data_IF_363850933378
#
_entry.id   IF_363850933378
#
_cell.length_a   1.000
_cell.length_b   1.000
_cell.length_c   1.000
_cell.angle_alpha   90.00
_cell.angle_beta   90.00
_cell.angle_gamma   90.00
#
_symmetry.space_group_name_H-M   'P 1'
#
loop_
_entity.id
_entity.type
_entity.pdbx_description
1 polymer ?
#
# COMPACT_ATOMS: atom_id res chain seq x y z
N UNK A 1 -30.63 16.74 35.23
CA UNK A 1 -29.39 17.19 34.12
C UNK A 1 -28.35 16.88 35.28
N UNK A 2 -27.84 15.77 34.69
CA UNK A 2 -26.18 15.39 34.68
C UNK A 2 -24.71 16.31 34.98
N UNK A 3 -24.33 17.19 35.42
CA UNK A 3 -23.31 17.77 35.43
C UNK A 3 -22.04 17.06 34.31
N UNK A 4 -21.94 17.79 33.22
CA UNK A 4 -20.77 17.19 32.06
C UNK A 4 -19.19 16.81 33.21
N UNK A 5 -18.90 15.95 33.37
CA UNK A 5 -17.51 15.81 33.92
C UNK A 5 -16.48 16.39 32.60
N UNK A 6 -15.36 16.74 33.01
CA UNK A 6 -14.79 17.91 31.72
C UNK A 6 -13.21 16.70 31.21
N UNK A 7 -13.89 15.60 32.29
CA UNK A 7 -12.44 15.21 32.07
C UNK A 7 -12.48 13.47 30.73
N UNK A 8 -13.62 13.54 29.92
CA UNK A 8 -13.79 12.24 29.37
C UNK A 8 -12.94 12.90 28.05
N UNK A 9 -12.09 13.40 27.63
CA UNK A 9 -11.39 13.70 26.51
C UNK A 9 -10.80 12.21 26.40
N UNK A 10 -10.84 11.29 24.83
CA UNK A 10 -10.48 10.35 24.65
C UNK A 10 -9.04 10.81 24.08
N UNK A 11 -8.04 10.17 24.92
CA UNK A 11 -6.41 10.46 24.27
C UNK A 11 -6.60 9.40 23.27
N UNK A 12 -6.89 10.05 22.26
CA UNK A 12 -6.60 8.87 20.60
C UNK A 12 -4.51 8.44 20.62
N UNK A 13 -4.70 7.36 21.20
CA UNK A 13 -3.01 6.72 20.98
C UNK A 13 -2.51 6.14 19.72
N UNK A 14 -1.42 7.11 19.99
CA UNK A 14 -0.53 7.39 18.34
C UNK A 14 -0.19 5.36 17.51
N UNK A 15 -1.23 5.56 17.13
CA UNK A 15 -0.89 4.24 15.94
C UNK A 15 -0.18 3.76 14.50
N UNK A 16 1.53 3.61 14.83
CA UNK A 16 2.02 3.56 14.06
C UNK A 16 1.75 2.52 12.44
N UNK A 17 0.99 1.92 12.92
CA UNK A 17 0.23 1.11 11.97
C UNK A 17 0.01 1.91 10.95
N UNK A 18 -0.30 3.16 10.46
CA UNK A 18 -0.63 3.90 9.37
C UNK A 18 0.95 4.18 8.66
N UNK A 19 1.91 4.89 9.18
CA UNK A 19 2.92 5.49 8.75
C UNK A 19 3.39 4.09 8.36
N UNK A 20 3.84 2.70 8.69
CA UNK A 20 4.07 1.99 8.81
C UNK A 20 3.46 1.29 7.40
N UNK A 21 2.25 0.85 7.16
CA UNK A 21 1.66 0.91 5.77
C UNK A 21 1.81 1.75 4.30
N UNK A 22 2.10 2.40 4.82
CA UNK A 22 3.00 4.10 3.86
C UNK A 22 4.05 4.04 3.49
N UNK A 23 5.14 3.02 4.13
CA UNK A 23 6.67 2.91 3.62
C UNK A 23 6.74 1.40 3.08
N UNK A 24 5.63 0.41 3.33
CA UNK A 24 5.58 -0.81 3.06
C UNK A 24 5.25 -0.57 0.91
N UNK A 25 4.13 0.64 0.86
CA UNK A 25 3.45 0.79 -0.04
C UNK A 25 4.43 1.64 -1.26
N UNK A 26 5.50 2.63 -0.59
CA UNK A 26 6.77 3.32 -1.12
C UNK A 26 7.72 1.97 -1.49
N UNK A 27 8.03 1.27 -0.44
CA UNK A 27 9.17 0.10 -1.16
C UNK A 27 8.54 -0.39 -2.22
N UNK A 28 7.62 -0.79 -2.20
CA UNK A 28 7.14 -2.06 -3.44
C UNK A 28 7.02 -1.06 -4.69
N UNK A 29 6.46 0.05 -4.55
CA UNK A 29 6.22 1.19 -6.11
C UNK A 29 8.06 1.43 -6.32
N UNK A 30 9.05 1.29 -5.33
CA UNK A 30 10.79 1.72 -5.28
C UNK A 30 10.67 0.20 -6.08
N UNK A 31 10.45 -0.94 -5.07
CA UNK A 31 10.93 -1.79 -5.92
C UNK A 31 10.58 -2.34 -7.39
N UNK A 32 9.31 -1.89 -7.40
CA UNK A 32 8.77 -1.88 -9.18
C UNK A 32 9.67 -1.54 -10.06
N UNK A 33 9.86 -0.14 -9.52
CA UNK A 33 10.56 1.11 -10.64
C UNK A 33 11.78 0.67 -10.88
N UNK A 34 12.79 0.06 -10.05
CA UNK A 34 13.93 -0.83 -9.80
C UNK A 34 13.82 -1.02 -10.84
N UNK A 35 12.99 -2.58 -10.54
CA UNK A 35 12.98 -3.76 -11.67
C UNK A 35 12.69 -3.61 -13.05
N UNK A 36 11.58 -2.56 -12.89
CA UNK A 36 11.07 -1.91 -14.57
C UNK A 36 12.88 -1.58 -15.53
N UNK A 37 13.51 -0.61 -14.26
CA UNK A 37 14.53 0.26 -14.97
C UNK A 37 15.59 -0.98 -15.35
N UNK A 38 15.53 -2.11 -14.14
CA UNK A 38 16.77 -2.91 -14.73
C UNK A 38 16.29 -3.92 -15.89
N UNK A 39 15.20 -3.65 -16.47
CA UNK A 39 15.06 -4.79 -17.41
C UNK A 39 15.36 -3.99 -19.00
N UNK A 40 16.35 -4.76 -19.61
CA UNK A 40 16.73 -4.34 -21.30
C UNK A 40 15.57 -4.20 -22.08
N UNK A 41 14.54 -3.24 -21.99
CA UNK A 41 13.13 -3.27 -22.08
C UNK A 41 13.28 -2.79 -23.30
N UNK A 42 14.39 -2.18 -23.89
CA UNK A 42 14.53 -1.27 -25.61
C UNK A 42 14.21 -2.12 -26.52
N UNK A 43 14.52 -3.58 -26.24
CA UNK A 43 14.43 -4.97 -27.33
C UNK A 43 13.79 -5.74 -27.23
N UNK A 44 12.36 -5.35 -26.60
CA UNK A 44 11.38 -5.94 -26.98
C UNK A 44 10.30 -5.15 -28.03
N UNK A 45 9.31 -5.52 -28.33
CA UNK A 45 8.23 -5.12 -29.34
C UNK A 45 7.56 -4.51 -28.19
N UNK A 46 7.24 -2.94 -28.79
CA UNK A 46 6.55 -1.64 -28.03
C UNK A 46 5.28 -1.76 -27.83
N UNK A 47 4.68 -3.08 -28.07
CA UNK A 47 3.00 -2.97 -28.33
C UNK A 47 3.14 -4.19 -27.29
N UNK A 48 3.33 -4.71 -26.78
CA UNK A 48 3.67 -6.19 -25.99
C UNK A 48 4.13 -5.72 -24.06
N UNK A 49 4.61 -4.65 -24.65
CA UNK A 49 4.91 -3.98 -23.05
C UNK A 49 4.34 -3.26 -22.24
N UNK A 50 2.80 -2.13 -22.96
CA UNK A 50 2.18 -1.76 -21.91
C UNK A 50 1.18 -2.57 -21.61
N UNK A 51 0.98 -3.77 -21.96
CA UNK A 51 -0.13 -5.03 -21.86
C UNK A 51 0.51 -5.30 -20.54
N UNK A 52 1.87 -5.90 -20.58
CA UNK A 52 2.26 -6.93 -19.54
C UNK A 52 2.97 -6.22 -18.50
N UNK A 53 3.03 -4.79 -19.00
CA UNK A 53 2.74 -4.07 -17.44
C UNK A 53 1.39 -3.71 -16.64
N UNK A 54 0.55 -3.10 -17.65
CA UNK A 54 -0.76 -3.18 -16.99
C UNK A 54 -1.17 -4.41 -16.55
N UNK A 55 -1.45 -5.91 -16.83
CA UNK A 55 -1.60 -6.69 -16.05
C UNK A 55 -1.00 -6.89 -15.39
N UNK A 56 0.64 -6.60 -14.92
CA UNK A 56 1.47 -6.69 -13.68
C UNK A 56 1.28 -5.54 -12.53
N UNK A 57 1.10 -4.26 -13.08
CA UNK A 57 0.37 -3.43 -12.78
C UNK A 57 -1.07 -3.64 -11.69
N UNK A 58 -2.06 -4.31 -12.84
CA UNK A 58 -3.09 -3.69 -12.35
C UNK A 58 -3.52 -5.43 -11.25
N UNK A 59 -3.31 -6.16 -11.86
CA UNK A 59 -2.96 -7.63 -11.08
C UNK A 59 -2.32 -7.80 -9.73
N UNK A 60 -0.82 -7.12 -9.51
CA UNK A 60 -0.12 -7.57 -8.83
C UNK A 60 -0.01 -6.76 -7.54
N UNK A 61 -0.13 -5.57 -7.92
CA UNK A 61 0.02 -4.21 -7.17
C UNK A 61 -1.42 -3.94 -6.38
N UNK A 62 -2.66 -3.82 -7.17
CA UNK A 62 -4.21 -3.39 -6.72
C UNK A 62 -4.92 -4.74 -5.76
N UNK A 63 -4.66 -6.00 -6.79
CA UNK A 63 -5.38 -7.14 -6.22
C UNK A 63 -5.21 -7.59 -4.97
N UNK A 64 -3.68 -8.02 -4.73
CA UNK A 64 -3.36 -8.68 -3.36
C UNK A 64 -2.39 -7.71 -2.36
N UNK A 65 -1.22 -7.22 -2.56
CA UNK A 65 -0.92 -6.21 -1.29
C UNK A 65 -2.02 -5.31 -1.24
N UNK A 66 -2.64 -4.34 -1.81
CA UNK A 66 -3.50 -3.31 -1.50
C UNK A 66 -4.66 -3.42 -0.77
N UNK A 67 -5.76 -4.44 -0.96
CA UNK A 67 -6.53 -5.19 -0.48
C UNK A 67 -6.27 -5.91 1.37
N UNK A 68 -5.08 -6.44 1.34
CA UNK A 68 -4.40 -7.20 2.45
C UNK A 68 -3.28 -6.13 3.44
N UNK A 69 -3.02 -4.88 2.85
CA UNK A 69 -2.33 -3.94 3.68
C UNK A 69 -3.64 -2.63 3.92
N UNK A 70 -4.62 -3.02 3.49
CA UNK A 70 -5.92 -1.77 4.46
C UNK A 70 -6.30 -2.43 4.91
N UNK A 71 -6.67 -3.93 5.02
CA UNK A 71 -7.15 -4.57 6.37
C UNK A 71 -5.63 -4.60 7.71
N UNK A 72 -4.62 -4.49 7.08
CA UNK A 72 -3.77 -4.87 7.93
C UNK A 72 -3.86 -3.23 8.65
N UNK A 73 -4.25 -2.48 8.10
CA UNK A 73 -3.79 -0.80 8.70
C UNK A 73 -4.79 -0.50 9.45
N UNK A 74 -6.01 -1.08 9.19
CA UNK A 74 -7.54 -1.07 9.73
C UNK A 74 -7.29 -1.79 11.56
N UNK A 75 -7.02 -3.22 10.97
CA UNK A 75 -7.36 -4.72 12.31
C UNK A 75 -5.95 -4.26 12.67
N UNK A 76 -5.13 -4.18 12.52
CA UNK A 76 -3.41 -5.31 13.13
C UNK A 76 -3.13 -6.19 12.90
N UNK A 77 -4.37 -7.27 12.04
CA UNK A 77 -4.27 -8.62 11.61
C UNK A 77 -3.80 -8.90 10.68
N UNK A 78 -2.85 -9.75 10.11
CA UNK A 78 -2.51 -9.98 8.87
C UNK A 78 -3.49 -11.12 8.33
N UNK A 79 -5.19 -10.93 8.05
CA UNK A 79 -6.05 -11.93 7.70
C UNK A 79 -7.04 -12.24 8.95
#
# INVERSE_FOLDING_TARGET
>A
MSPREPGDIPVTEPTWRKPAGAFVLIALIVAWAVLIASLPIGRLPGLLQPIVYVVAGIGWIWLFPFRRLFTWMETGRWG
#
